data_IF_289135300351
#
_entry.id   IF_289135300351
#
_cell.length_a   1.000
_cell.length_b   1.000
_cell.length_c   1.000
_cell.angle_alpha   90.00
_cell.angle_beta   90.00
_cell.angle_gamma   90.00
#
_symmetry.space_group_name_H-M   'P 1'
#
loop_
_entity.id
_entity.type
_entity.pdbx_description
1 polymer ?
#
# COMPACT_ATOMS: atom_id res chain seq x y z
N UNK A 1 5.54 -6.93 -9.10
CA UNK A 1 4.44 -7.58 -7.52
C UNK A 1 5.67 -7.76 -6.95
N UNK A 2 5.80 -7.17 -5.56
CA UNK A 2 6.47 -7.41 -4.27
C UNK A 2 5.87 -7.85 -3.21
N UNK A 3 5.81 -8.79 -2.44
CA UNK A 3 5.32 -8.55 -0.75
C UNK A 3 6.06 -8.22 -0.09
N UNK A 4 5.82 -7.49 0.93
CA UNK A 4 6.48 -6.58 2.30
C UNK A 4 5.58 -7.66 3.48
N UNK A 5 4.52 -8.38 3.11
CA UNK A 5 3.45 -8.97 3.72
C UNK A 5 4.47 -9.93 5.06
N UNK A 6 4.52 -9.92 6.13
CA UNK A 6 4.33 -10.81 7.43
C UNK A 6 5.99 -10.01 7.35
N UNK A 7 6.45 -8.90 7.34
CA UNK A 7 7.24 -8.15 7.65
C UNK A 7 6.93 -7.49 8.79
N UNK A 8 8.40 -7.59 9.75
CA UNK A 8 7.91 -6.62 11.89
C UNK A 8 8.00 -5.80 11.44
N UNK A 9 7.45 -4.62 9.81
CA UNK A 9 7.63 -3.20 9.83
C UNK A 9 6.81 -2.44 11.01
N UNK A 10 6.00 -2.98 11.72
CA UNK A 10 5.44 -2.55 12.69
C UNK A 10 5.52 -2.98 13.94
N UNK A 11 6.83 -3.48 14.34
CA UNK A 11 6.80 -3.76 15.42
C UNK A 11 8.37 -2.99 15.58
N UNK A 12 9.34 -2.32 14.73
CA UNK A 12 10.68 -2.24 15.02
C UNK A 12 10.65 -0.29 15.76
N UNK A 13 11.14 -0.81 17.20
CA UNK A 13 10.99 0.55 18.02
C UNK A 13 12.42 0.95 18.02
N UNK A 14 12.77 2.46 17.59
CA UNK A 14 13.98 3.17 17.76
C UNK A 14 14.30 3.50 19.26
N UNK A 15 13.40 4.10 19.87
CA UNK A 15 13.29 4.16 21.55
C UNK A 15 12.34 5.12 21.68
N UNK A 16 11.43 5.19 20.15
CA UNK A 16 10.46 6.30 19.98
C UNK A 16 8.51 6.04 20.41
N UNK A 17 8.42 4.67 20.11
CA UNK A 17 7.59 3.91 19.86
C UNK A 17 7.76 3.01 18.04
N UNK A 18 6.45 2.90 17.79
CA UNK A 18 6.56 1.75 16.54
C UNK A 18 5.67 2.87 15.14
N UNK A 19 6.42 2.60 13.99
CA UNK A 19 5.39 3.58 12.85
C UNK A 19 4.14 3.24 13.13
N UNK A 20 3.57 4.40 12.74
CA UNK A 20 2.01 4.33 12.34
C UNK A 20 1.88 4.06 11.14
N UNK A 21 2.93 4.31 10.26
CA UNK A 21 2.55 3.71 8.79
C UNK A 21 4.13 3.58 7.93
N UNK A 22 3.73 2.84 6.97
CA UNK A 22 4.63 1.83 6.06
C UNK A 22 4.54 2.22 4.67
N UNK A 23 5.81 2.36 3.94
CA UNK A 23 5.66 2.57 2.69
C UNK A 23 6.77 2.87 1.47
N UNK A 24 6.43 3.16 0.59
CA UNK A 24 7.61 3.47 -0.29
C UNK A 24 8.14 4.37 -0.12
N UNK A 25 9.31 4.73 -0.08
CA UNK A 25 10.28 5.80 0.00
C UNK A 25 10.56 6.69 -1.49
N UNK A 26 10.47 6.23 -2.77
CA UNK A 26 10.70 6.53 -4.12
C UNK A 26 9.71 6.79 -4.25
N UNK A 27 9.14 7.26 -5.25
CA UNK A 27 8.49 7.56 -6.46
C UNK A 27 8.45 6.45 -7.24
N UNK A 28 7.88 5.94 -7.92
CA UNK A 28 8.21 5.11 -9.44
C UNK A 28 8.14 6.05 -10.40
N UNK A 29 9.42 5.82 -11.45
CA UNK A 29 9.43 6.45 -12.56
C UNK A 29 8.13 6.27 -13.53
N UNK A 30 8.40 7.67 -14.45
CA UNK A 30 7.04 7.52 -15.39
C UNK A 30 6.88 5.98 -16.41
N UNK A 31 5.85 5.72 -16.20
CA UNK A 31 5.28 4.43 -16.97
C UNK A 31 6.02 3.10 -16.42
N UNK A 32 6.78 3.11 -15.30
CA UNK A 32 6.52 1.73 -14.59
C UNK A 32 5.58 1.04 -13.57
N UNK A 33 5.61 0.49 -13.72
CA UNK A 33 4.02 -0.39 -12.97
C UNK A 33 4.82 -0.87 -11.66
N UNK A 34 4.38 -0.51 -10.66
CA UNK A 34 4.93 -0.96 -9.55
C UNK A 34 3.65 -1.36 -8.39
N UNK A 35 3.78 -2.89 -7.89
CA UNK A 35 2.58 -3.22 -7.01
C UNK A 35 3.38 -3.66 -5.69
N UNK A 36 3.27 -2.72 -4.81
CA UNK A 36 3.65 -3.39 -3.46
C UNK A 36 2.63 -3.68 -2.61
N UNK A 37 2.74 -4.70 -1.63
CA UNK A 37 1.73 -5.51 -0.47
C UNK A 37 2.44 -4.99 0.71
N UNK A 38 1.51 -4.70 1.47
CA UNK A 38 2.10 -4.54 3.23
C UNK A 38 0.91 -4.94 3.55
N UNK A 39 1.88 -5.36 4.91
CA UNK A 39 0.24 -5.13 5.99
C UNK A 39 -0.64 -4.17 6.48
N UNK A 40 -1.38 -3.96 6.81
CA UNK A 40 -1.96 -2.59 7.93
C UNK A 40 -1.70 -3.00 8.82
N UNK A 41 -1.63 -1.74 9.56
CA UNK A 41 -0.90 -1.61 10.85
C UNK A 41 -1.42 -2.92 12.04
N UNK A 42 -3.24 -2.45 11.86
CA UNK A 42 -3.69 -3.57 12.76
C UNK A 42 -3.44 -5.03 12.73
N UNK A 43 -2.59 -5.25 11.09
CA UNK A 43 -2.44 -6.44 10.65
C UNK A 43 -3.48 -7.50 10.42
N UNK A 44 -4.64 -6.58 10.17
CA UNK A 44 -6.34 -7.38 9.70
C UNK A 44 -6.28 -7.14 8.83
N UNK A 45 -5.51 -6.90 7.81
CA UNK A 45 -6.13 -6.13 6.34
C UNK A 45 -4.32 -6.12 6.05
N UNK A 46 -4.46 -5.85 4.57
CA UNK A 46 -3.19 -5.80 3.27
C UNK A 46 -3.50 -4.47 2.83
N UNK A 47 -2.56 -3.58 2.95
CA UNK A 47 -2.47 -1.89 2.08
C UNK A 47 -1.55 -2.37 0.74
N UNK A 48 -2.57 -2.08 -0.50
CA UNK A 48 -1.55 -2.16 -2.12
C UNK A 48 -1.54 -0.84 -2.38
N UNK A 49 -0.10 -0.81 -2.49
CA UNK A 49 0.76 0.47 -3.11
C UNK A 49 0.50 0.06 -4.78
N UNK A 50 0.15 1.01 -5.38
CA UNK A 50 -0.12 0.57 -6.98
C UNK A 50 0.24 1.91 -7.53
N UNK A 51 0.87 1.72 -8.90
CA UNK A 51 1.60 2.83 -9.69
C UNK A 51 1.40 1.87 -11.23
N UNK A 52 0.54 2.58 -11.91
CA UNK A 52 0.28 2.44 -13.12
C UNK A 52 0.31 3.63 -14.06
N UNK A 53 0.66 3.36 -15.36
CA UNK A 53 0.30 4.73 -16.26
C UNK A 53 -0.86 5.52 -16.28
N UNK A 54 -0.73 6.42 -16.20
CA UNK A 54 -2.19 7.11 -16.18
C UNK A 54 -3.50 7.16 -16.72
N UNK A 55 -2.98 6.42 -17.65
CA UNK A 55 -4.36 5.91 -18.60
C UNK A 55 -5.11 4.36 -18.04
N UNK A 56 -4.46 3.91 -17.41
CA UNK A 56 -4.28 2.35 -16.90
C UNK A 56 -5.10 2.85 -15.60
N UNK A 57 -4.61 3.52 -14.58
CA UNK A 57 -4.63 3.46 -13.11
C UNK A 57 -6.31 4.52 -13.23
N UNK A 58 -6.46 5.83 -14.17
CA UNK A 58 -8.05 6.00 -14.59
C UNK A 58 -8.84 4.93 -14.94
N UNK A 59 -8.76 3.78 -14.91
CA UNK A 59 -9.34 2.46 -15.76
C UNK A 59 -9.96 1.19 -13.98
N UNK A 60 -8.24 1.43 -13.64
CA UNK A 60 -8.08 0.68 -12.36
C UNK A 60 -9.00 1.39 -11.27
N UNK A 61 -9.03 2.42 -11.10
CA UNK A 61 -10.22 3.39 -10.42
C UNK A 61 -11.38 3.09 -10.12
N UNK A 62 -11.66 2.68 -10.93
CA UNK A 62 -13.53 2.73 -11.60
C UNK A 62 -13.98 1.28 -11.29
N UNK A 63 -12.91 0.42 -11.14
CA UNK A 63 -13.29 -1.17 -11.55
C UNK A 63 -14.12 -1.23 -10.54
N UNK A 64 -15.39 -1.86 -10.98
CA UNK A 64 -16.42 -2.76 -10.10
C UNK A 64 -16.07 -3.53 -8.98
N UNK A 65 -15.26 -4.67 -9.86
CA UNK A 65 -14.49 -5.82 -9.16
C UNK A 65 -13.75 -5.72 -7.90
N UNK A 66 -12.91 -4.70 -8.67
CA UNK A 66 -11.92 -4.05 -7.20
C UNK A 66 -11.99 -3.52 -6.26
N UNK A 67 -13.58 -2.81 -6.31
CA UNK A 67 -13.97 -1.40 -5.57
C UNK A 67 -14.92 -2.52 -4.43
N UNK A 68 -15.59 -3.56 -5.22
CA UNK A 68 -15.87 -4.74 -4.02
C UNK A 68 -15.27 -5.50 -2.88
N UNK A 69 -13.95 -5.08 -3.28
CA UNK A 69 -13.06 -5.77 -2.09
C UNK A 69 -11.82 -4.40 -1.82
N UNK A 70 -12.12 -3.52 -2.07
CA UNK A 70 -10.57 -2.59 -1.83
C UNK A 70 -11.65 -1.25 -1.87
N UNK A 71 -10.56 -0.50 -0.44
CA UNK A 71 -11.04 0.92 -0.46
C UNK A 71 -9.84 1.48 -0.86
N UNK A 72 -10.29 2.66 -1.75
CA UNK A 72 -9.74 3.62 -2.21
C UNK A 72 -8.48 5.13 -1.07
N UNK A 73 -7.24 4.76 -0.79
CA UNK A 73 -6.81 5.87 -0.13
C UNK A 73 -7.56 5.78 1.28
N UNK A 74 -7.46 4.59 2.09
CA UNK A 74 -8.09 4.58 3.33
C UNK A 74 -7.18 5.77 4.34
N UNK A 75 -7.73 5.88 5.52
CA UNK A 75 -7.00 6.84 6.45
C UNK A 75 -6.21 5.81 6.92
N UNK A 76 -5.02 6.60 7.55
CA UNK A 76 -3.84 5.95 8.11
C UNK A 76 -4.54 5.32 9.73
N UNK A 77 -4.20 4.35 9.85
CA UNK A 77 -4.65 3.90 11.69
C UNK A 77 -3.48 4.31 12.45
N UNK A 78 -3.63 4.95 13.65
CA UNK A 78 -3.04 5.29 14.29
C UNK A 78 -2.50 4.49 15.59
#
# INVERSE_FOLDING_TARGET
MTSWCGKPFYEVDFGWGSPVWTGLASKPEQDVVVVVLLDSKDGEGVEAWISLPEQDMSVFLRDQDLLAYAVLNPPVLT
#
